data_IF_168194680294
#
_entry.id   IF_168194680294
#
_cell.length_a   1.000
_cell.length_b   1.000
_cell.length_c   1.000
_cell.angle_alpha   90.00
_cell.angle_beta   90.00
_cell.angle_gamma   90.00
#
_symmetry.space_group_name_H-M   'P 1'
#
loop_
_entity.id
_entity.type
_entity.pdbx_description
1 polymer ?
#
# COMPACT_ATOMS: atom_id res chain seq x y z
N UNK A 1 -27.17 27.21 33.13
CA UNK A 1 -26.33 26.92 31.53
C UNK A 1 -24.83 27.37 31.99
N UNK A 2 -24.14 26.54 32.47
CA UNK A 2 -22.72 26.55 33.66
C UNK A 2 -21.86 25.67 32.60
N UNK A 3 -22.13 24.33 32.23
CA UNK A 3 -21.32 23.19 31.69
C UNK A 3 -21.06 22.57 30.46
N UNK A 4 -21.36 23.65 29.36
CA UNK A 4 -21.71 23.38 28.06
C UNK A 4 -19.67 23.28 27.62
N UNK A 5 -19.17 24.85 28.34
CA UNK A 5 -18.02 24.70 28.05
C UNK A 5 -16.31 23.33 28.55
N UNK A 6 -16.84 23.10 29.40
CA UNK A 6 -15.88 21.86 29.92
C UNK A 6 -16.52 20.71 28.53
N UNK A 7 -17.53 20.16 27.78
CA UNK A 7 -17.85 19.22 27.15
C UNK A 7 -16.86 19.39 25.87
N UNK A 8 -16.80 21.16 25.59
CA UNK A 8 -15.63 21.50 24.18
C UNK A 8 -14.45 21.37 24.53
N UNK A 9 -14.01 21.64 25.61
CA UNK A 9 -12.79 21.20 25.94
C UNK A 9 -12.40 19.76 26.05
N UNK A 10 -13.10 18.85 26.63
CA UNK A 10 -13.03 17.17 26.96
C UNK A 10 -12.76 17.34 25.46
N UNK A 11 -13.82 17.28 24.48
CA UNK A 11 -13.98 17.10 23.04
C UNK A 11 -12.41 17.50 22.49
N UNK A 12 -12.13 18.41 22.46
CA UNK A 12 -10.57 18.69 21.80
C UNK A 12 -9.66 17.73 22.48
N UNK A 13 -9.49 17.59 23.60
CA UNK A 13 -8.49 17.08 24.04
C UNK A 13 -8.40 15.12 23.70
N UNK A 14 -9.92 14.77 23.96
CA UNK A 14 -10.38 13.81 23.23
C UNK A 14 -9.49 13.18 22.08
N UNK A 15 -9.63 14.61 20.64
CA UNK A 15 -9.48 14.42 19.39
C UNK A 15 -7.95 14.60 19.11
N UNK A 16 -7.43 15.53 19.97
CA UNK A 16 -5.71 15.43 19.54
C UNK A 16 -5.44 13.88 19.96
N UNK A 17 -5.73 13.22 21.55
CA UNK A 17 -4.97 11.74 21.64
C UNK A 17 -5.28 10.79 20.63
N UNK A 18 -6.34 10.97 19.97
CA UNK A 18 -6.63 9.90 18.63
C UNK A 18 -5.80 10.46 17.67
N UNK A 19 -5.53 11.60 17.53
CA UNK A 19 -4.58 11.74 16.19
C UNK A 19 -2.68 11.18 16.63
N UNK A 20 -2.47 10.94 18.10
CA UNK A 20 -1.25 10.71 18.37
C UNK A 20 -1.10 9.26 18.29
N UNK A 21 -2.37 8.30 18.40
CA UNK A 21 -1.87 6.55 18.10
C UNK A 21 -2.04 6.22 16.65
N UNK A 22 -2.18 6.98 15.85
CA UNK A 22 -1.70 6.69 14.12
C UNK A 22 0.03 7.00 13.97
N UNK A 23 0.52 7.19 15.11
CA UNK A 23 2.23 7.13 14.79
C UNK A 23 3.11 5.93 14.75
N UNK A 24 2.17 4.53 14.37
CA UNK A 24 2.82 4.03 13.47
C UNK A 24 3.62 3.89 12.14
N UNK A 25 5.49 3.90 12.11
CA UNK A 25 5.26 3.77 11.00
C UNK A 25 5.11 2.67 10.35
N UNK A 26 4.55 2.97 8.87
CA UNK A 26 4.33 2.03 7.84
C UNK A 26 5.55 1.14 7.81
N UNK A 27 4.99 -0.12 7.83
CA UNK A 27 6.84 -0.93 7.00
C UNK A 27 6.27 -1.92 5.76
N UNK A 28 7.49 -1.99 5.26
CA UNK A 28 7.38 -2.65 3.58
C UNK A 28 7.38 -4.20 3.56
N UNK A 29 7.13 -4.84 3.49
CA UNK A 29 7.09 -6.60 2.88
C UNK A 29 7.65 -6.76 1.05
N UNK A 30 8.85 -7.14 1.18
CA UNK A 30 8.59 -7.85 -0.29
C UNK A 30 7.62 -8.98 -0.79
N UNK A 31 6.54 -8.81 -1.41
CA UNK A 31 5.71 -9.49 -2.52
C UNK A 31 5.46 -9.51 -3.79
N UNK A 32 5.13 -11.40 -4.02
CA UNK A 32 5.51 -11.64 -5.13
C UNK A 32 3.82 -12.24 -5.65
N UNK A 33 3.85 -11.69 -7.13
CA UNK A 33 2.52 -12.51 -7.46
C UNK A 33 2.80 -13.08 -9.14
N UNK A 34 2.35 -13.91 -9.62
CA UNK A 34 2.31 -14.47 -11.11
C UNK A 34 0.95 -13.77 -11.49
N UNK A 35 1.17 -12.95 -12.67
CA UNK A 35 0.50 -12.15 -13.72
C UNK A 35 0.66 -13.06 -15.53
N UNK A 36 -0.35 -12.97 -16.41
CA UNK A 36 -0.83 -13.56 -17.48
C UNK A 36 -0.21 -12.19 -18.16
N UNK A 37 0.38 -12.22 -19.31
CA UNK A 37 1.24 -11.50 -20.37
C UNK A 37 2.51 -11.80 -20.18
N UNK A 38 3.57 -10.94 -20.90
CA UNK A 38 4.72 -10.71 -20.78
C UNK A 38 5.38 -9.65 -20.21
N UNK A 39 6.81 -9.72 -20.10
CA UNK A 39 7.40 -8.62 -18.92
C UNK A 39 8.08 -7.57 -20.28
N UNK A 40 7.51 -6.78 -20.66
CA UNK A 40 7.64 -5.97 -21.76
C UNK A 40 8.52 -4.57 -20.85
N UNK A 41 9.68 -5.06 -20.22
CA UNK A 41 10.70 -3.97 -19.28
C UNK A 41 9.80 -3.11 -19.17
N UNK A 42 9.80 -1.65 -19.37
CA UNK A 42 9.58 -0.47 -18.11
C UNK A 42 7.67 -0.73 -18.17
N UNK A 43 7.28 -1.24 -19.47
CA UNK A 43 5.71 -1.30 -19.79
C UNK A 43 4.91 -2.60 -18.61
N UNK A 44 5.87 -3.62 -18.31
CA UNK A 44 5.87 -4.63 -17.57
C UNK A 44 6.03 -4.24 -15.85
N UNK A 45 6.44 -3.17 -15.55
CA UNK A 45 6.84 -2.90 -14.26
C UNK A 45 5.64 -1.79 -14.06
N UNK A 46 5.18 -1.05 -14.62
CA UNK A 46 4.00 -0.06 -14.78
C UNK A 46 2.60 -1.43 -14.77
N UNK A 47 2.75 -2.39 -15.49
CA UNK A 47 1.22 -3.41 -15.11
C UNK A 47 1.28 -4.14 -13.71
N UNK A 48 2.79 -4.53 -13.96
CA UNK A 48 2.71 -5.40 -12.04
C UNK A 48 2.42 -3.80 -11.18
N UNK A 49 3.05 -2.45 -10.92
CA UNK A 49 2.43 -1.97 -9.95
C UNK A 49 0.94 -1.82 -10.39
N UNK A 50 0.28 -1.99 -10.77
CA UNK A 50 -1.17 -1.69 -11.13
C UNK A 50 -1.76 -2.86 -10.71
N UNK A 51 -1.60 -3.82 -11.05
CA UNK A 51 -1.86 -5.45 -10.20
C UNK A 51 -1.51 -5.49 -8.90
N UNK A 52 -0.52 -5.41 -8.10
CA UNK A 52 -0.56 -5.53 -6.55
C UNK A 52 -0.73 -4.33 -6.19
N UNK A 53 -1.42 -2.84 -6.79
CA UNK A 53 -1.87 -2.08 -5.61
C UNK A 53 -3.15 -2.43 -5.98
N UNK A 54 -4.08 -3.50 -7.07
CA UNK A 54 -5.06 -3.61 -7.05
C UNK A 54 -5.43 -5.23 -5.71
N UNK A 55 -4.33 -5.73 -5.79
CA UNK A 55 -3.97 -6.53 -4.67
C UNK A 55 -4.00 -5.88 -3.37
N UNK A 56 -3.13 -5.30 -2.97
CA UNK A 56 -2.52 -4.89 -1.73
C UNK A 56 -3.03 -3.17 -0.84
N UNK A 57 -3.95 -2.64 -1.99
CA UNK A 57 -4.77 -1.04 -1.97
C UNK A 57 -3.50 0.06 -2.24
N UNK A 58 -4.52 0.70 -2.20
CA UNK A 58 -3.79 2.37 -3.41
C UNK A 58 -3.26 3.37 -2.17
N UNK A 59 -4.08 3.51 -1.07
CA UNK A 59 -3.41 4.59 -0.20
C UNK A 59 -3.94 3.18 1.53
N UNK A 60 -3.09 4.47 2.34
CA UNK A 60 -2.22 5.65 2.12
C UNK A 60 -0.55 5.05 1.83
N UNK A 61 -0.32 3.49 1.80
CA UNK A 61 0.85 3.38 1.27
C UNK A 61 0.46 2.36 0.31
N UNK A 62 0.84 2.61 -1.35
CA UNK A 62 0.68 1.92 -2.83
C UNK A 62 1.83 0.82 -2.37
N UNK A 63 1.88 0.02 -3.45
CA UNK A 63 3.10 -0.92 -3.97
C UNK A 63 4.62 0.07 -4.42
N UNK A 64 5.77 0.21 -3.77
CA UNK A 64 6.78 0.31 -4.43
C UNK A 64 8.01 -0.53 -4.72
N UNK A 65 9.18 -0.05 -5.15
CA UNK A 65 10.14 -0.91 -6.11
C UNK A 65 9.74 -2.37 -6.72
N UNK A 66 8.67 -1.95 -7.39
CA UNK A 66 8.38 -2.83 -8.58
C UNK A 66 9.07 -3.76 -9.67
N UNK A 67 9.27 -4.68 -9.69
CA UNK A 67 10.09 -5.48 -10.81
C UNK A 67 9.40 -6.23 -11.35
N UNK A 68 9.58 -6.41 -12.54
CA UNK A 68 9.08 -7.33 -13.47
C UNK A 68 10.08 -8.41 -13.97
N UNK A 69 9.91 -9.53 -14.12
CA UNK A 69 11.04 -10.86 -13.97
C UNK A 69 9.75 -11.58 -15.39
N UNK A 70 10.60 -12.38 -16.51
CA UNK A 70 9.77 -13.36 -17.21
C UNK A 70 10.23 -14.65 -16.58
N UNK A 71 9.19 -15.79 -16.50
CA UNK A 71 9.35 -16.68 -15.94
C UNK A 71 9.47 -17.56 -16.94
N UNK A 72 10.83 -18.59 -16.96
CA UNK A 72 11.66 -19.31 -17.78
C UNK A 72 10.72 -20.18 -18.22
N UNK A 73 10.63 -20.64 -19.34
CA UNK A 73 9.55 -21.77 -20.36
C UNK A 73 8.13 -21.23 -20.25
N UNK A 74 7.94 -19.83 -19.37
CA UNK A 74 6.53 -19.89 -19.59
C UNK A 74 6.42 -18.12 -20.57
N UNK A 75 6.13 -18.58 -21.65
CA UNK A 75 6.04 -17.41 -22.64
C UNK A 75 4.34 -16.31 -22.57
N UNK A 76 3.46 -16.56 -21.49
CA UNK A 76 2.13 -16.20 -21.14
C UNK A 76 2.42 -16.05 -20.00
N UNK A 77 3.10 -15.83 -18.94
CA UNK A 77 3.00 -15.54 -17.92
C UNK A 77 4.56 -14.81 -17.36
N UNK A 78 4.43 -13.95 -15.81
CA UNK A 78 5.95 -13.61 -15.46
C UNK A 78 5.74 -13.43 -14.09
N UNK A 79 6.38 -12.80 -13.53
CA UNK A 79 6.71 -12.61 -11.79
C UNK A 79 6.34 -11.19 -11.78
N UNK A 80 5.78 -10.66 -10.75
CA UNK A 80 5.97 -9.15 -10.56
C UNK A 80 6.75 -9.64 -9.02
N UNK A 81 7.09 -8.86 -8.13
CA UNK A 81 7.92 -8.39 -7.05
C UNK A 81 7.42 -7.24 -6.72
N UNK A 82 6.64 -6.27 -5.68
CA UNK A 82 6.85 -5.23 -5.33
C UNK A 82 6.88 -5.09 -3.50
N UNK A 83 7.56 -4.11 -3.21
CA UNK A 83 7.11 -3.71 -1.50
C UNK A 83 6.08 -3.25 -1.21
N UNK A 84 5.11 -3.96 -0.44
CA UNK A 84 3.74 -3.61 -0.05
C UNK A 84 3.49 -3.22 1.25
N UNK A 85 2.57 -2.82 1.69
CA UNK A 85 2.42 -2.30 3.06
C UNK A 85 2.38 -3.09 4.34
N UNK A 86 2.74 -3.80 5.12
CA UNK A 86 2.85 -4.67 6.80
C UNK A 86 3.62 -3.59 7.56
#
# INVERSE_FOLDING_TARGET
>A
MKNSGRFVVLFLVLSSCLLSLSEGSIKFCPAEMKAQGQCSGMFGTADCFHQMRAKYGEAPSPPTNCKCTPIPNDLQNYKCKCDVAC
#
